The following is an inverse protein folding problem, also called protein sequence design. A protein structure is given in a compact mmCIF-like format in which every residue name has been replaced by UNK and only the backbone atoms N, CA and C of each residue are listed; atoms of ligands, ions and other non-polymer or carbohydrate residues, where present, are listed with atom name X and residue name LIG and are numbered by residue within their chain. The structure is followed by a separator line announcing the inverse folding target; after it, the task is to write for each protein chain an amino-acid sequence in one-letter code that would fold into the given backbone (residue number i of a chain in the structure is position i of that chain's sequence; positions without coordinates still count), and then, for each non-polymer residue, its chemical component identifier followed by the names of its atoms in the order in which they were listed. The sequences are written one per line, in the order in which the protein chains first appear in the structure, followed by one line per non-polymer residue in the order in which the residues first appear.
data_IF_042161983407
#
_entry.id   IF_042161983407
#
_cell.length_a   1.000
_cell.length_b   1.000
_cell.length_c   1.000
_cell.angle_alpha   90.00
_cell.angle_beta   90.00
_cell.angle_gamma   90.00
#
_symmetry.space_group_name_H-M   'P 1'
#
loop_
_entity.id
_entity.type
_entity.pdbx_description
1 polymer ?
#
# COMPACT_ATOMS: atom_id res chain seq x y z
N UNK A 1 5.27 -22.85 -3.61
CA UNK A 1 6.13 -22.73 -4.44
C UNK A 1 7.21 -22.10 -3.64
N UNK A 2 8.12 -22.67 -4.09
CA UNK A 2 9.51 -22.16 -2.69
C UNK A 2 9.85 -20.64 -2.91
N UNK A 3 9.82 -19.91 -3.99
CA UNK A 3 10.58 -18.75 -4.66
C UNK A 3 9.22 -17.40 -4.20
N UNK A 4 7.95 -17.85 -3.87
CA UNK A 4 6.69 -17.03 -3.74
C UNK A 4 6.82 -16.98 -2.23
N UNK A 5 6.83 -18.33 -1.50
CA UNK A 5 6.73 -18.33 0.15
C UNK A 5 8.33 -17.73 0.44
N UNK A 6 8.95 -17.52 -0.62
CA UNK A 6 10.28 -16.84 -0.35
C UNK A 6 10.40 -15.49 -0.50
N UNK A 7 9.46 -14.93 -1.33
CA UNK A 7 9.06 -13.25 -1.25
C UNK A 7 7.76 -12.91 -0.56
N UNK A 8 6.73 -13.70 0.04
CA UNK A 8 5.99 -13.84 0.92
C UNK A 8 6.71 -13.17 2.16
N UNK A 9 7.86 -14.27 2.89
CA UNK A 9 8.62 -14.01 3.62
C UNK A 9 9.29 -12.85 3.87
N UNK A 10 9.38 -12.13 2.81
CA UNK A 10 10.22 -11.37 2.60
C UNK A 10 9.39 -9.92 2.99
N UNK A 11 8.39 -9.71 2.32
CA UNK A 11 7.49 -8.94 2.46
C UNK A 11 6.74 -9.17 4.07
N UNK A 12 6.63 -10.19 4.15
CA UNK A 12 6.22 -10.14 5.89
C UNK A 12 6.86 -9.65 6.84
N UNK A 13 8.57 -9.92 6.57
CA UNK A 13 9.60 -9.17 7.67
C UNK A 13 9.67 -7.51 7.60
N UNK A 14 8.71 -7.09 6.39
CA UNK A 14 8.40 -5.61 6.41
C UNK A 14 7.73 -4.65 7.31
N UNK A 15 7.03 -6.05 8.40
CA UNK A 15 5.58 -5.25 9.06
C UNK A 15 6.78 -4.66 9.89
N UNK A 16 6.35 -3.43 10.64
CA UNK A 16 6.91 -2.64 11.79
C UNK A 16 6.40 -2.56 12.96
N UNK A 17 5.40 -3.18 12.86
CA UNK A 17 4.41 -3.38 14.16
C UNK A 17 3.73 -5.11 14.04
N UNK A 18 3.84 -5.52 15.31
CA UNK A 18 2.46 -6.74 15.08
C UNK A 18 0.82 -6.28 15.62
N UNK A 19 0.39 -6.46 14.57
CA UNK A 19 -1.47 -5.98 15.07
C UNK A 19 -2.00 -7.25 15.00
N UNK A 20 -3.03 -7.40 15.43
CA UNK A 20 -3.73 -8.56 14.96
C UNK A 20 -4.74 -8.00 14.16
N UNK A 21 -5.16 -9.22 13.39
CA UNK A 21 -5.78 -8.61 11.86
C UNK A 21 -6.91 -9.51 11.50
N UNK A 22 -7.13 -10.45 12.77
CA UNK A 22 -8.01 -11.59 12.87
C UNK A 22 -9.43 -11.07 12.84
N UNK A 23 -9.89 -9.72 13.03
CA UNK A 23 -10.88 -9.22 13.26
C UNK A 23 -11.09 -8.27 12.26
N UNK A 24 -10.29 -8.05 10.79
CA UNK A 24 -10.60 -7.06 10.24
C UNK A 24 -11.13 -8.10 8.68
N UNK A 25 -11.96 -7.38 8.33
CA UNK A 25 -12.92 -7.78 6.98
C UNK A 25 -12.78 -7.00 5.99
N UNK A 26 -11.96 -7.58 4.53
CA UNK A 26 -11.90 -6.67 3.94
C UNK A 26 -12.44 -7.40 2.58
N UNK A 27 -12.78 -6.78 1.18
CA UNK A 27 -12.73 -7.20 -0.17
C UNK A 27 -11.56 -6.59 -0.71
N UNK A 28 -11.20 -7.75 -1.42
CA UNK A 28 -9.86 -7.41 -2.34
C UNK A 28 -10.53 -7.84 -3.86
N UNK A 29 -9.90 -7.05 -5.00
CA UNK A 29 -9.71 -7.04 -6.12
C UNK A 29 -8.25 -7.12 -6.99
N UNK A 30 -7.64 -7.80 -7.72
CA UNK A 30 -6.71 -7.56 -8.38
C UNK A 30 -6.92 -6.90 -9.58
N UNK A 31 -8.08 -6.47 -10.22
CA UNK A 31 -8.83 -5.78 -11.28
C UNK A 31 -8.31 -6.79 -12.48
N UNK A 32 -8.63 -7.73 -12.53
CA UNK A 32 -8.26 -8.91 -13.64
C UNK A 32 -6.31 -9.24 -13.64
N UNK A 33 -5.87 -8.86 -13.01
CA UNK A 33 -4.58 -8.98 -13.05
C UNK A 33 -3.79 -10.08 -12.19
N UNK A 34 -2.44 -10.01 -12.31
CA UNK A 34 -1.59 -11.23 -11.27
C UNK A 34 -1.64 -10.93 -9.97
N UNK A 35 -2.14 -10.00 -9.23
CA UNK A 35 -1.79 -9.86 -7.49
C UNK A 35 -2.24 -11.12 -6.74
N UNK A 36 -3.34 -11.63 -7.41
CA UNK A 36 -4.28 -12.53 -6.49
C UNK A 36 -3.47 -13.80 -5.43
N UNK A 37 -2.49 -14.40 -6.59
CA UNK A 37 -2.31 -15.19 -5.23
C UNK A 37 -0.95 -14.72 -4.47
N UNK A 38 -0.58 -14.00 -4.36
CA UNK A 38 0.61 -13.32 -3.66
C UNK A 38 -0.16 -12.36 -2.86
N UNK A 39 -1.20 -11.78 -2.87
CA UNK A 39 -2.03 -10.91 -1.86
C UNK A 39 -2.54 -11.84 -0.66
N UNK A 40 -3.54 -13.02 -1.50
CA UNK A 40 -3.87 -13.76 -0.47
C UNK A 40 -3.47 -14.62 0.48
N UNK A 41 -2.46 -15.05 -0.08
CA UNK A 41 -0.99 -15.59 0.75
C UNK A 41 -0.51 -14.91 2.31
N UNK A 42 -0.15 -13.35 1.71
CA UNK A 42 0.04 -12.47 2.34
C UNK A 42 -0.85 -12.26 3.44
N UNK A 43 -2.17 -11.87 3.02
CA UNK A 43 -3.19 -11.81 4.54
C UNK A 43 -3.46 -12.99 4.92
N UNK A 44 -3.64 -13.97 4.52
CA UNK A 44 -3.82 -15.71 5.06
C UNK A 44 -2.13 -15.27 6.39
N UNK A 45 -1.41 -15.30 6.01
CA UNK A 45 -0.09 -14.70 6.88
C UNK A 45 -0.03 -14.06 7.56
N UNK A 46 -0.65 -12.85 7.89
CA UNK A 46 -1.22 -11.58 8.73
C UNK A 46 -2.40 -12.01 9.51
N UNK A 47 -3.02 -13.28 9.06
CA UNK A 47 -3.89 -13.53 10.15
C UNK A 47 -5.61 -12.70 9.67
N UNK A 48 -5.35 -12.30 8.42
CA UNK A 48 -6.72 -11.95 7.69
C UNK A 48 -7.62 -12.86 7.66
N UNK A 49 -8.93 -13.58 8.64
CA UNK A 49 -9.78 -14.54 7.87
C UNK A 49 -10.84 -13.95 7.28
N UNK A 50 -11.58 -13.08 7.42
CA UNK A 50 -12.43 -12.44 6.34
C UNK A 50 -11.94 -11.60 5.19
N UNK A 51 -11.44 -12.74 4.09
CA UNK A 51 -11.27 -11.88 2.68
C UNK A 51 -12.76 -11.97 1.36
N UNK A 52 -13.37 -11.49 1.34
CA UNK A 52 -14.37 -11.61 0.11
C UNK A 52 -13.47 -11.17 -1.42
N UNK A 53 -12.95 -12.06 -2.38
CA UNK A 53 -12.39 -11.54 -3.77
C UNK A 53 -13.69 -11.49 -4.56
N UNK A 54 -13.34 -9.98 -5.40
CA UNK A 54 -14.35 -9.41 -6.30
C UNK A 54 -14.57 -10.87 -7.24
N UNK A 55 -15.46 -11.98 -7.42
CA UNK A 55 -15.61 -12.65 -8.91
C UNK A 55 -15.35 -12.52 -9.76
N UNK A 56 -15.57 -11.47 -10.15
CA UNK A 56 -15.33 -10.88 -12.07
C UNK A 56 -14.24 -10.28 -12.22
N UNK A 57 -13.41 -10.44 -11.54
CA UNK A 57 -12.21 -9.57 -11.44
C UNK A 57 -10.86 -10.41 -10.62
N UNK A 58 -11.53 -11.97 -10.70
CA UNK A 58 -10.34 -12.51 -9.64
C UNK A 58 -9.07 -13.33 -10.56
N UNK A 59 -9.69 -13.33 -11.77
CA UNK A 59 -8.80 -14.04 -12.65
C UNK A 59 -8.06 -13.20 -13.44
N UNK A 60 -7.01 -13.35 -14.01
CA UNK A 60 -6.28 -12.64 -15.33
C UNK A 60 -7.07 -12.61 -16.41
N UNK A 61 -7.09 -11.73 -17.11
CA UNK A 61 -8.16 -10.90 -18.50
C UNK A 61 -7.34 -9.58 -19.11
N UNK A 62 -6.70 -10.00 -20.10
CA UNK A 62 -6.17 -8.91 -21.21
C UNK A 62 -7.30 -8.21 -21.43
N UNK A 63 -8.81 -8.51 -21.60
CA UNK A 63 -9.56 -7.67 -22.32
C UNK A 63 -10.20 -7.08 -21.07
N UNK A 64 -9.90 -6.94 -19.73
CA UNK A 64 -10.52 -6.20 -18.94
C UNK A 64 -12.08 -5.93 -18.53
N UNK A 65 -12.74 -6.72 -18.64
CA UNK A 65 -14.40 -6.89 -18.85
C UNK A 65 -15.14 -5.64 -18.27
N UNK A 66 -14.75 -5.57 -16.60
CA UNK A 66 -15.27 -4.98 -15.96
C UNK A 66 -14.81 -3.81 -15.19
N UNK A 67 -13.38 -3.44 -16.07
CA UNK A 67 -12.43 -2.57 -15.63
C UNK A 67 -11.53 -2.23 -16.88
N UNK A 68 -12.08 -1.27 -18.17
CA UNK A 68 -11.63 -0.69 -19.18
C UNK A 68 -10.35 -0.63 -18.73
N UNK A 69 -10.45 0.74 -17.60
CA UNK A 69 -9.11 0.96 -17.51
C UNK A 69 -8.82 0.56 -15.75
N UNK A 70 -7.57 -0.74 -15.53
CA UNK A 70 -7.71 -1.31 -14.59
C UNK A 70 -6.38 -0.47 -13.80
N UNK A 71 -7.15 0.19 -13.17
CA UNK A 71 -6.15 1.44 -12.47
C UNK A 71 -6.84 1.67 -11.15
N UNK A 72 -6.32 1.68 -9.97
CA UNK A 72 -7.66 1.14 -8.67
C UNK A 72 -7.75 2.74 -7.93
N UNK A 73 -6.79 4.11 -8.60
CA UNK A 73 -7.03 5.31 -8.85
C UNK A 73 -8.38 5.77 -9.11
N UNK A 74 -9.06 4.89 -10.26
CA UNK A 74 -10.24 4.92 -10.94
C UNK A 74 -11.57 4.19 -10.25
N UNK A 75 -12.49 4.93 -10.06
CA UNK A 75 -13.48 5.12 -9.28
C UNK A 75 -14.54 3.39 -9.87
N UNK A 76 -14.05 3.78 -11.38
CA UNK A 76 -15.15 3.13 -12.17
C UNK A 76 -14.67 1.37 -12.13
N UNK A 77 -12.96 1.63 -11.79
CA UNK A 77 -12.32 0.15 -11.75
C UNK A 77 -12.80 -0.46 -10.39
N UNK A 78 -12.83 0.24 -9.16
CA UNK A 78 -13.36 -0.42 -8.36
C UNK A 78 -14.62 -0.51 -7.91
N UNK A 79 -15.72 0.09 -8.82
CA UNK A 79 -16.58 0.06 -8.48
C UNK A 79 -17.54 -1.82 -8.27
N UNK A 80 -17.21 -2.76 -8.86
CA UNK A 80 -17.40 -4.41 -8.55
C UNK A 80 -16.92 -4.30 -6.78
N UNK A 81 -15.60 -4.02 -6.33
CA UNK A 81 -15.60 -4.02 -5.37
C UNK A 81 -16.14 -3.52 -4.33
N UNK A 82 -16.22 -1.88 -4.64
CA UNK A 82 -17.35 -1.14 -3.59
C UNK A 82 -19.02 -1.47 -3.69
N UNK A 83 -19.66 -2.08 -4.81
CA UNK A 83 -20.91 -2.88 -5.27
C UNK A 83 -20.46 -4.14 -3.84
N UNK A 84 -19.74 -4.83 -3.66
CA UNK A 84 -20.24 -6.10 -2.93
C UNK A 84 -19.31 -5.29 -1.02
N UNK A 85 -18.68 -4.10 -0.98
CA UNK A 85 -18.78 -3.51 0.30
C UNK A 85 -19.79 -2.92 0.76
N UNK A 86 -21.06 -2.26 -0.13
CA UNK A 86 -22.23 -2.07 0.28
C UNK A 86 -23.12 -3.68 0.78
N UNK A 87 -22.85 -4.61 -0.07
CA UNK A 87 -23.33 -5.86 0.63
C UNK A 87 -22.98 -6.41 1.98
N UNK A 88 -22.04 -6.42 1.92
CA UNK A 88 -20.96 -7.63 3.25
C UNK A 88 -20.69 -6.62 4.10
N UNK A 89 -20.49 -5.13 4.35
CA UNK A 89 -20.13 -3.83 5.23
C UNK A 89 -18.50 -4.48 5.48
N UNK A 90 -17.75 -4.49 4.40
CA UNK A 90 -16.19 -4.71 5.39
C UNK A 90 -15.76 -3.63 5.84
N UNK A 91 -14.60 -3.31 6.53
CA UNK A 91 -13.50 -2.44 6.74
C UNK A 91 -13.02 -1.58 5.87
N UNK A 92 -12.75 -2.47 4.92
CA UNK A 92 -11.32 -2.13 3.88
C UNK A 92 -12.47 -2.66 2.28
N UNK A 93 -11.91 -2.08 0.85
CA UNK A 93 -11.44 -2.37 0.25
C UNK A 93 -9.91 -2.40 -0.71
N UNK A 94 -9.29 -3.06 -0.61
CA UNK A 94 -8.34 -3.19 -1.53
C UNK A 94 -8.29 -3.53 -2.84
N UNK A 95 -7.54 -2.52 -3.58
CA UNK A 95 -7.44 -3.35 -5.09
C UNK A 95 -5.99 -2.92 -5.74
N UNK A 96 -5.62 -3.96 -6.59
CA UNK A 96 -4.13 -3.78 -7.27
C UNK A 96 -4.20 -3.66 -8.67
N UNK A 97 -3.96 -3.35 -10.01
CA UNK A 97 -3.38 -3.20 -10.59
C UNK A 97 -3.24 -4.21 -11.38
N UNK A 98 -2.56 -4.77 -12.64
CA UNK A 98 -2.81 -6.00 -13.38
C UNK A 98 -1.66 -6.82 -13.24
N UNK A 99 -0.50 -5.61 -12.47
CA UNK A 99 1.13 -6.11 -12.53
C UNK A 99 1.57 -5.60 -11.07
N UNK A 100 0.62 -5.48 -10.32
CA UNK A 100 0.58 -5.37 -8.81
C UNK A 100 1.36 -4.45 -8.13
N UNK A 101 1.81 -3.51 -9.15
CA UNK A 101 2.80 -2.25 -8.56
C UNK A 101 1.94 -1.21 -7.74
N UNK A 102 0.71 -0.90 -8.00
CA UNK A 102 0.36 0.27 -7.12
C UNK A 102 -1.13 -0.67 -6.40
N UNK A 103 -1.56 -0.02 -5.09
CA UNK A 103 -2.43 0.01 -4.59
C UNK A 103 -3.17 0.98 -4.13
N UNK A 104 -4.74 0.55 -4.63
CA UNK A 104 -5.71 1.64 -4.01
C UNK A 104 -6.59 0.95 -3.24
N UNK A 105 -6.90 1.86 -2.05
CA UNK A 105 -7.93 1.56 -0.60
C UNK A 105 -8.91 2.11 -1.24
N UNK A 106 -10.38 2.03 -0.31
CA UNK A 106 -11.51 2.07 -0.03
C UNK A 106 -11.31 1.96 1.62
N UNK A 107 -12.21 2.92 2.65
CA UNK A 107 -12.16 3.23 3.71
C UNK A 107 -13.71 3.26 4.07
N UNK A 108 -14.71 2.75 5.17
CA UNK A 108 -15.43 2.93 5.48
C UNK A 108 -15.47 4.64 6.47
N UNK A 109 -16.48 5.48 5.63
CA UNK A 109 -16.78 6.42 7.16
C UNK A 109 -17.57 6.09 8.04
N UNK A 110 -17.68 6.72 8.71
CA UNK A 110 -18.74 7.40 9.87
C UNK A 110 -20.18 7.18 9.40
N UNK A 111 -20.49 7.99 7.83
CA UNK A 111 -21.94 7.46 7.43
C UNK A 111 -22.05 6.14 7.10
N UNK A 112 -21.16 5.19 6.65
CA UNK A 112 -21.65 4.02 6.11
C UNK A 112 -20.81 3.83 4.78
N UNK A 113 -20.12 5.28 4.06
CA UNK A 113 -20.42 5.53 2.85
C UNK A 113 -18.59 4.69 2.90
N UNK A 114 -18.26 4.17 1.54
CA UNK A 114 -17.13 3.78 1.27
C UNK A 114 -16.04 5.12 0.30
N UNK A 115 -15.00 5.53 1.09
CA UNK A 115 -14.30 6.64 0.35
C UNK A 115 -13.03 6.03 -0.10
N UNK A 116 -12.84 6.10 -1.12
CA UNK A 116 -11.60 5.85 -2.41
C UNK A 116 -10.56 7.21 -1.45
N UNK A 117 -9.22 6.92 -0.82
CA UNK A 117 -8.08 7.28 0.03
C UNK A 117 -7.65 7.13 -1.31
N UNK A 118 -6.90 8.97 -1.66
CA UNK A 118 -6.11 8.88 -2.76
C UNK A 118 -4.24 8.23 -2.27
N UNK A 119 -3.36 8.54 -3.43
CA UNK A 119 -2.30 8.19 -2.99
C UNK A 119 -1.21 9.31 -2.21
N UNK A 120 -2.16 10.26 -2.68
CA UNK A 120 -1.50 11.52 -1.70
C UNK A 120 -1.54 11.21 -0.06
N UNK A 121 -2.90 10.78 -0.40
CA UNK A 121 -3.49 10.66 1.87
C UNK A 121 -2.76 9.23 1.69
N UNK A 122 -3.00 8.27 1.49
CA UNK A 122 -2.13 6.57 1.50
C UNK A 122 -0.74 7.55 1.90
N UNK A 123 -0.05 7.53 1.16
CA UNK A 123 1.56 7.90 1.55
C UNK A 123 1.85 8.58 2.92
N UNK A 124 0.81 9.41 2.88
CA UNK A 124 0.94 10.36 4.33
C UNK A 124 0.37 9.61 5.62
N UNK A 125 -1.17 8.90 5.28
CA UNK A 125 -1.30 7.77 5.98
C UNK A 125 -0.24 6.81 6.80
N UNK A 126 -0.05 5.90 5.78
CA UNK A 126 1.40 5.16 6.21
C UNK A 126 2.96 5.60 6.70
N UNK A 127 3.23 6.94 5.79
CA UNK A 127 4.58 7.87 6.61
C UNK A 127 4.05 7.93 8.10
N UNK A 128 2.88 8.68 8.60
CA UNK A 128 2.59 8.90 10.13
C UNK A 128 2.66 7.41 10.76
N UNK A 129 2.00 6.29 10.01
CA UNK A 129 2.06 5.39 10.57
C UNK A 129 3.37 4.37 11.05
N UNK A 130 4.15 4.44 9.88
CA UNK A 130 5.41 4.04 10.30
C UNK A 130 6.22 5.21 11.34
N UNK A 131 6.09 6.09 11.66
CA UNK A 131 6.78 7.02 11.99
C UNK A 131 6.15 6.64 14.02
N UNK A 132 4.96 6.40 13.97
CA UNK A 132 4.72 6.51 15.03
C UNK A 132 4.71 4.71 15.98
N UNK A 133 5.04 3.92 14.94
CA UNK A 133 5.00 2.38 15.06
C UNK A 133 6.71 2.26 15.68
N UNK A 134 7.47 2.95 14.82
CA UNK A 134 8.87 2.95 14.71
C UNK A 134 9.62 3.67 16.48
N UNK A 135 8.82 4.99 16.74
CA UNK A 135 9.56 5.63 17.93
C UNK A 135 8.09 5.00 19.30
N UNK A 136 7.08 4.29 18.94
CA UNK A 136 6.90 3.42 20.03
C UNK A 136 7.59 1.98 20.45
N UNK A 137 8.51 1.45 19.21
CA UNK A 137 8.95 0.70 19.68
C UNK A 137 10.15 0.58 19.65
N UNK A 138 10.53 2.17 19.98
CA UNK A 138 12.65 2.56 19.89
C UNK A 138 13.23 1.97 18.78
N UNK A 139 12.39 1.77 17.43
CA UNK A 139 13.36 1.48 16.45
C UNK A 139 13.15 2.26 15.59
N UNK A 140 13.17 3.80 15.71
CA UNK A 140 13.86 4.80 14.57
C UNK A 140 15.23 4.72 14.10
N UNK A 141 15.20 4.93 13.04
CA UNK A 141 16.39 4.45 12.45
C UNK A 141 17.24 6.50 13.48
N UNK A 142 18.66 6.28 13.47
CA UNK A 142 19.52 7.75 13.54
C UNK A 142 19.35 8.44 12.09
N UNK A 143 19.01 10.02 12.19
CA UNK A 143 18.91 10.42 11.00
C UNK A 143 17.85 9.61 9.58
N UNK A 144 16.48 9.56 9.98
CA UNK A 144 15.80 9.12 9.15
C UNK A 144 15.08 9.14 7.85
N UNK A 145 15.50 8.95 6.51
CA UNK A 145 15.07 9.41 5.10
C UNK A 145 14.07 8.74 4.68
N UNK A 146 12.98 9.42 4.49
CA UNK A 146 11.84 9.38 3.58
C UNK A 146 12.13 9.77 2.52
N UNK A 147 11.19 9.17 1.16
CA UNK A 147 11.87 9.37 -0.02
C UNK A 147 10.05 9.67 -0.94
N UNK A 148 9.77 10.86 -1.61
CA UNK A 148 8.70 10.92 -2.47
C UNK A 148 8.81 11.69 -3.63
N UNK A 149 7.57 12.27 -4.15
CA UNK A 149 7.50 13.21 -5.71
C UNK A 149 7.86 14.36 -5.44
N UNK A 150 8.43 15.41 -6.24
CA UNK A 150 8.51 16.26 -6.23
C UNK A 150 6.98 17.33 -6.66
N UNK A 151 5.77 16.01 -7.20
CA UNK A 151 4.24 16.55 -7.35
C UNK A 151 3.60 15.84 -6.32
N UNK A 152 4.36 14.88 -5.50
CA UNK A 152 3.50 14.60 -4.23
C UNK A 152 3.30 15.50 -3.35
N UNK A 153 1.97 15.24 -2.34
CA UNK A 153 1.58 16.63 -1.46
C UNK A 153 2.94 17.09 -0.91
N UNK A 154 2.70 18.31 -0.33
CA UNK A 154 2.91 19.38 1.06
C UNK A 154 2.62 18.97 2.03
N UNK A 155 1.90 17.47 2.44
CA UNK A 155 1.48 18.01 3.77
C UNK A 155 2.56 16.55 4.33
N UNK A 156 3.03 15.73 3.29
CA UNK A 156 4.29 14.71 4.22
C UNK A 156 5.63 15.47 4.40
N UNK A 157 6.11 16.62 3.77
CA UNK A 157 7.23 17.73 4.24
C UNK A 157 6.81 17.96 5.54
N UNK A 158 5.84 18.80 5.78
CA UNK A 158 5.05 18.75 7.20
C UNK A 158 5.12 17.59 8.36
N UNK A 159 4.66 16.96 7.76
CA UNK A 159 4.77 15.18 8.50
C UNK A 159 6.04 14.80 8.83
N UNK A 160 6.89 14.77 7.73
CA UNK A 160 8.93 14.53 8.05
C UNK A 160 8.60 15.51 9.48
N UNK A 161 8.82 16.85 9.10
CA UNK A 161 9.19 18.02 10.05
C UNK A 161 9.13 17.58 11.46
N UNK A 162 7.63 17.35 11.80
CA UNK A 162 7.36 17.11 12.63
C UNK A 162 7.97 15.60 13.67
N UNK A 163 8.52 14.19 13.24
CA UNK A 163 8.98 13.43 12.82
C UNK A 163 10.47 13.25 13.25
N UNK A 164 11.28 14.35 12.91
CA UNK A 164 12.68 14.40 12.88
C UNK A 164 12.92 14.14 11.45
N UNK A 165 12.27 13.55 10.23
CA UNK A 165 12.23 12.85 9.57
C UNK A 165 12.98 13.53 8.10
N UNK A 166 13.90 13.55 7.60
CA UNK A 166 14.56 14.15 6.22
C UNK A 166 13.73 13.38 5.06
N UNK A 167 13.10 14.99 4.56
CA UNK A 167 12.27 14.24 3.24
C UNK A 167 13.05 14.39 2.15
N UNK A 168 13.35 13.70 1.28
CA UNK A 168 13.83 13.77 -0.22
C UNK A 168 12.96 13.92 -1.03
N UNK A 169 12.87 14.72 -2.04
CA UNK A 169 12.17 14.37 -3.35
C UNK A 169 12.74 14.50 -4.71
N UNK A 170 11.90 13.87 -5.41
CA UNK A 170 12.56 12.82 -7.01
C UNK A 170 11.55 13.12 -7.77
N UNK A 171 12.16 12.58 -8.97
CA UNK A 171 11.21 12.77 -10.25
C UNK A 171 10.51 11.72 -10.15
N UNK A 172 9.38 11.82 -10.53
CA UNK A 172 8.39 10.65 -10.68
C UNK A 172 8.75 9.36 -11.43
N UNK A 173 8.55 8.46 -10.72
CA UNK A 173 8.98 6.81 -11.30
C UNK A 173 10.01 6.19 -10.16
N UNK A 174 9.86 5.01 -9.21
CA UNK A 174 9.98 4.11 -8.67
C UNK A 174 12.05 4.02 -8.44
N UNK A 175 12.16 3.91 -9.28
CA UNK A 175 13.79 4.40 -9.82
C UNK A 175 14.48 5.09 -9.45
N UNK A 176 14.14 6.71 -9.05
CA UNK A 176 14.46 7.61 -8.51
C UNK A 176 14.30 7.29 -7.38
N UNK A 177 13.22 6.78 -6.96
CA UNK A 177 13.20 6.64 -5.19
C UNK A 177 14.41 5.48 -4.67
N UNK A 178 14.70 3.90 -5.54
CA UNK A 178 15.59 3.44 -5.68
C UNK A 178 17.23 3.84 -5.61
N UNK A 179 16.71 4.95 -6.72
CA UNK A 179 18.39 5.42 -6.95
C UNK A 179 18.90 5.94 -5.03
N UNK A 180 17.84 6.53 -4.22
CA UNK A 180 18.15 7.15 -3.27
C UNK A 180 18.23 6.36 -1.71
N UNK A 181 17.25 4.76 -2.24
CA UNK A 181 18.27 3.44 -1.32
C UNK A 181 19.55 3.53 -1.57
N UNK A 182 19.79 3.56 -3.18
CA UNK A 182 21.59 2.95 -3.54
C UNK A 182 22.04 4.14 -2.85
N UNK A 183 21.82 5.70 -2.91
CA UNK A 183 22.65 6.68 -2.27
C UNK A 183 22.92 6.32 -0.89
N UNK A 184 21.72 6.22 0.09
CA UNK A 184 21.97 5.39 1.35
C UNK A 184 22.97 4.61 2.04
N UNK A 185 22.88 3.21 0.46
CA UNK A 185 24.12 2.12 0.73
C UNK A 185 25.04 2.50 0.50
N UNK A 186 25.52 3.26 -0.55
CA UNK A 186 27.13 3.94 -0.63
C UNK A 186 27.58 4.42 0.11
N UNK A 187 25.91 5.62 1.01
CA UNK A 187 26.89 6.04 2.37
C UNK A 187 27.58 5.52 3.43
N UNK A 188 26.94 4.25 3.46
CA UNK A 188 27.14 2.68 4.58
C UNK A 188 25.66 3.23 5.56
N UNK A 189 24.92 3.55 4.79
CA UNK A 189 23.77 3.62 6.06
C UNK A 189 21.91 3.25 5.33
N UNK A 190 22.42 2.07 4.89
CA UNK A 190 20.88 1.79 4.68
C UNK A 190 19.72 1.82 5.23
N UNK A 191 20.12 1.73 6.71
CA UNK A 191 19.28 1.41 7.85
C UNK A 191 18.27 2.82 7.90
N UNK A 192 18.85 4.16 7.35
CA UNK A 192 18.04 5.31 7.67
C UNK A 192 16.91 5.24 6.34
N UNK A 193 16.84 4.35 5.28
CA UNK A 193 15.73 4.46 4.81
C UNK A 193 14.49 4.10 5.92
N UNK A 194 13.35 4.91 5.67
CA UNK A 194 12.08 4.67 6.55
C UNK A 194 11.15 4.54 5.52
N UNK A 195 10.62 4.94 4.48
CA UNK A 195 9.88 4.36 3.66
C UNK A 195 9.89 5.62 2.45
N UNK A 196 9.10 5.26 1.29
CA UNK A 196 9.33 5.61 -0.09
C UNK A 196 7.81 5.66 -0.85
N UNK A 197 6.98 6.77 -1.23
CA UNK A 197 5.93 6.37 -1.75
C UNK A 197 5.98 7.69 -3.00
N UNK A 198 5.10 7.18 -3.87
CA UNK A 198 4.04 8.24 -5.15
C UNK A 198 2.58 8.30 -5.17
N UNK A 199 2.80 9.42 -5.37
CA UNK A 199 1.27 9.76 -4.73
C UNK A 199 0.14 9.31 -6.29
N UNK A 200 0.72 8.48 -7.23
CA UNK A 200 0.10 7.54 -8.39
C UNK A 200 -0.22 5.90 -7.51
N UNK A 201 -0.42 5.73 -6.02
CA UNK A 201 -0.43 4.56 -5.33
C UNK A 201 0.97 3.67 -5.19
N UNK A 202 1.87 4.00 -5.49
CA UNK A 202 3.16 3.20 -5.49
C UNK A 202 4.18 3.52 -4.82
#
# INVERSE_FOLDING_TARGET
DSVLDAYINAVYAQRVTDIDCSGLRLVYTPLCGSGLECVQKLLDRLGVADVTVVPSQAKPDGKFPTCPYPNPEIRESMEEGLRLCREKQPELLIGTDPDCDRCGVAARDQTGEYQLISGNEMGVLLLDFICKARLAANTMPHDPVAVTTVVSTGMADRLAAHYGVTLRRTLTGFKYIGEQIGQLEREGHPERFLFGFEESYG
#
